data_IF_202732750387
#
_entry.id   IF_202732750387
#
_cell.length_a   1.000
_cell.length_b   1.000
_cell.length_c   1.000
_cell.angle_alpha   90.00
_cell.angle_beta   90.00
_cell.angle_gamma   90.00
#
_symmetry.space_group_name_H-M   'P 1'
#
loop_
_entity.id
_entity.type
_entity.pdbx_description
1 polymer ?
#
# COMPACT_ATOMS: atom_id res chain seq x y z
N UNK A 1 3.02 32.37 9.97
CA UNK A 1 4.06 31.65 8.74
C UNK A 1 3.94 29.90 8.91
N UNK A 2 3.03 29.05 8.81
CA UNK A 2 2.83 28.01 8.44
C UNK A 2 3.71 27.82 7.69
N UNK A 3 4.13 28.32 6.60
CA UNK A 3 4.35 27.90 4.98
C UNK A 3 5.53 27.29 4.63
N UNK A 4 6.50 27.58 5.61
CA UNK A 4 8.19 27.93 5.48
C UNK A 4 8.74 26.30 6.03
N UNK A 5 8.20 25.62 6.62
CA UNK A 5 8.25 23.91 6.73
C UNK A 5 8.10 23.22 5.84
N UNK A 6 8.52 22.58 4.59
CA UNK A 6 8.01 21.86 3.73
C UNK A 6 7.28 20.68 4.19
N UNK A 7 6.40 20.43 4.93
CA UNK A 7 5.86 19.70 6.04
C UNK A 7 4.98 19.26 5.61
N UNK A 8 3.46 19.77 4.18
CA UNK A 8 2.56 19.11 4.05
C UNK A 8 3.06 18.38 2.94
N UNK A 9 3.34 17.36 3.33
CA UNK A 9 3.54 15.89 2.47
C UNK A 9 2.17 15.15 2.52
N UNK A 10 0.55 16.08 2.13
CA UNK A 10 -0.50 15.89 1.58
C UNK A 10 -1.06 14.39 2.58
N UNK A 11 -1.86 13.54 2.31
CA UNK A 11 -2.00 12.33 3.51
C UNK A 11 -1.62 10.93 3.18
N UNK A 12 -0.90 10.42 4.09
CA UNK A 12 0.33 9.61 4.15
C UNK A 12 0.03 8.60 3.61
N UNK A 13 0.63 7.98 2.64
CA UNK A 13 -0.01 6.39 2.47
C UNK A 13 -0.53 5.07 3.29
N UNK A 14 -1.82 4.74 3.19
CA UNK A 14 -2.21 4.14 4.67
C UNK A 14 -1.44 2.84 4.60
N UNK A 15 -1.15 2.31 3.25
CA UNK A 15 -0.03 1.04 2.87
C UNK A 15 1.25 1.55 2.85
N UNK A 16 2.15 1.08 3.83
CA UNK A 16 3.59 1.30 3.13
C UNK A 16 4.12 0.50 4.67
N UNK A 17 5.34 -0.10 4.06
CA UNK A 17 6.05 -0.65 5.33
C UNK A 17 6.56 -0.01 6.63
N UNK A 18 6.19 1.45 6.68
CA UNK A 18 5.96 2.29 7.93
C UNK A 18 4.91 2.36 8.41
N UNK A 19 3.62 1.69 8.10
CA UNK A 19 2.64 2.25 8.23
C UNK A 19 2.18 2.01 10.19
N UNK A 20 1.69 2.80 11.06
CA UNK A 20 1.73 3.14 12.09
C UNK A 20 0.77 1.49 12.32
N UNK A 21 -0.27 1.70 11.72
CA UNK A 21 -0.78 0.23 12.19
C UNK A 21 -0.57 -0.97 11.75
N UNK A 22 -0.61 -2.00 12.62
CA UNK A 22 0.56 -3.42 12.49
C UNK A 22 -0.58 -4.03 11.20
N UNK A 23 -2.21 -4.29 11.61
CA UNK A 23 -3.04 -4.81 10.66
C UNK A 23 -2.60 -4.50 8.94
N UNK A 24 -2.40 -3.10 8.56
CA UNK A 24 -2.24 -2.78 7.51
C UNK A 24 -0.63 -2.84 7.07
N UNK A 25 -0.08 -2.78 7.92
CA UNK A 25 1.55 -3.65 7.20
C UNK A 25 1.52 -4.91 7.41
N UNK A 26 0.82 -5.89 8.11
CA UNK A 26 0.81 -6.96 7.85
C UNK A 26 0.15 -7.42 6.39
N UNK A 27 -1.06 -6.74 5.91
CA UNK A 27 -2.10 -7.18 4.98
C UNK A 27 -0.37 -6.52 3.64
N UNK A 28 -0.13 -5.31 3.56
CA UNK A 28 0.71 -4.56 2.79
C UNK A 28 2.07 -5.44 2.20
N UNK A 29 2.38 -5.86 3.64
CA UNK A 29 3.96 -7.13 3.10
C UNK A 29 3.22 -8.85 2.83
N UNK A 30 1.98 -8.94 2.77
CA UNK A 30 1.03 -10.06 2.48
C UNK A 30 1.07 -9.56 0.42
N UNK A 31 0.37 -8.51 0.21
CA UNK A 31 0.29 -8.11 -1.32
C UNK A 31 1.64 -8.07 -1.75
N UNK A 32 2.17 -7.23 -1.39
CA UNK A 32 4.08 -7.66 -1.65
C UNK A 32 4.33 -8.83 -1.83
N UNK A 33 4.31 -9.35 -1.05
CA UNK A 33 4.67 -11.30 -1.12
C UNK A 33 3.74 -11.65 -2.37
N UNK A 34 2.54 -11.76 -2.64
CA UNK A 34 1.89 -12.18 -3.57
C UNK A 34 2.21 -11.65 -4.70
N UNK A 35 2.06 -10.23 -4.95
CA UNK A 35 2.61 -9.91 -6.19
C UNK A 35 3.99 -10.21 -6.56
N UNK A 36 5.24 -10.16 -5.94
CA UNK A 36 6.17 -11.18 -6.58
C UNK A 36 6.19 -12.47 -6.61
N UNK A 37 5.29 -13.30 -5.88
CA UNK A 37 5.09 -14.56 -6.60
C UNK A 37 4.43 -14.99 -8.01
N UNK A 38 4.40 -13.45 -8.72
CA UNK A 38 3.44 -13.47 -9.90
C UNK A 38 1.77 -13.22 -9.74
N UNK A 39 0.87 -13.24 -8.71
CA UNK A 39 -0.13 -13.96 -8.56
C UNK A 39 -0.57 -12.42 -9.16
N UNK A 40 -1.71 -12.59 -10.15
CA UNK A 40 -2.58 -11.62 -10.68
C UNK A 40 -3.14 -10.37 -9.52
N UNK A 41 -3.21 -8.84 -9.79
CA UNK A 41 -4.02 -8.35 -8.74
C UNK A 41 -4.76 -8.81 -8.81
N UNK A 42 -6.23 -8.95 -9.64
CA UNK A 42 -7.12 -9.39 -9.85
C UNK A 42 -7.82 -10.69 -8.83
N UNK A 43 -7.10 -11.65 -8.79
CA UNK A 43 -6.76 -12.55 -7.54
C UNK A 43 -6.61 -12.44 -6.22
N UNK A 44 -5.44 -11.46 -5.86
CA UNK A 44 -4.89 -10.80 -4.53
C UNK A 44 -6.30 -9.93 -4.01
N UNK A 45 -6.67 -9.23 -4.87
CA UNK A 45 -7.83 -8.21 -4.68
C UNK A 45 -9.20 -9.40 -4.36
N UNK A 46 -9.22 -10.53 -5.20
CA UNK A 46 -10.57 -11.46 -4.55
C UNK A 46 -9.97 -12.06 -2.89
N UNK A 47 -8.48 -12.36 -2.68
CA UNK A 47 -8.42 -13.11 -1.85
C UNK A 47 -8.24 -12.16 -0.26
N UNK A 48 -7.71 -11.01 -0.64
CA UNK A 48 -8.28 -10.11 0.44
C UNK A 48 -9.29 -9.26 0.43
N UNK A 49 -10.11 -9.59 1.12
CA UNK A 49 -11.30 -8.84 1.99
C UNK A 49 -10.88 -7.35 2.17
N UNK A 50 -11.35 -6.32 1.62
CA UNK A 50 -11.11 -4.80 2.10
C UNK A 50 -9.99 -3.86 1.25
N UNK A 51 -9.66 -5.18 0.18
CA UNK A 51 -8.62 -3.68 -0.61
C UNK A 51 -8.79 -4.09 -1.90
N UNK A 52 -9.50 -2.54 -2.11
CA UNK A 52 -10.00 -2.55 -3.98
C UNK A 52 -8.49 -2.49 -4.54
N UNK A 53 -8.60 -2.90 -5.64
CA UNK A 53 -7.52 -3.19 -7.22
C UNK A 53 -6.84 -2.15 -6.94
N UNK A 54 -7.02 -0.87 -6.92
CA UNK A 54 -6.06 0.69 -7.24
C UNK A 54 -5.80 0.58 -6.36
N UNK A 55 -5.52 0.46 -4.93
CA UNK A 55 -5.34 0.18 -3.75
C UNK A 55 -4.06 -0.35 -3.55
N UNK A 56 -3.97 -2.05 -4.33
CA UNK A 56 -2.97 -3.19 -4.59
C UNK A 56 -1.90 -2.22 -5.89
N UNK A 57 -2.82 -1.60 -7.11
CA UNK A 57 -1.86 -0.65 -7.91
C UNK A 57 -1.30 0.50 -7.38
N UNK A 58 -1.59 1.00 -6.16
CA UNK A 58 -0.69 2.00 -5.82
C UNK A 58 0.25 1.55 -4.77
N UNK A 59 0.22 0.57 -4.50
CA UNK A 59 1.17 -0.55 -3.39
C UNK A 59 2.41 -0.60 -4.12
N UNK A 60 1.41 -1.25 -6.02
CA UNK A 60 2.92 -2.27 -6.95
C UNK A 60 4.05 -0.71 -7.16
N UNK A 61 2.98 -0.04 -7.58
CA UNK A 61 3.64 1.49 -8.29
C UNK A 61 4.69 2.19 -6.75
N UNK A 62 4.46 2.24 -5.82
CA UNK A 62 5.21 2.79 -4.84
C UNK A 62 6.49 1.48 -4.37
N UNK A 63 6.59 0.79 -4.39
CA UNK A 63 7.79 -0.52 -4.36
C UNK A 63 8.23 -0.88 -5.77
N UNK A 64 8.03 0.16 -7.20
CA UNK A 64 8.53 -0.47 -8.18
C UNK A 64 8.19 -1.86 -8.60
N UNK A 65 7.24 -2.32 -8.49
CA UNK A 65 6.80 -3.83 -8.35
C UNK A 65 5.90 -3.31 -10.11
#
# INVERSE_FOLDING_TARGET
>A
MAQKAGRYKGRPIEYSINSTDPQKHLVFKTVVDMLKQGIPVAEIAKKKNGISRPTIYKMKKANDL
#
